data_IF_037460791834
#
_entry.id   IF_037460791834
#
_cell.length_a   1.000
_cell.length_b   1.000
_cell.length_c   1.000
_cell.angle_alpha   90.00
_cell.angle_beta   90.00
_cell.angle_gamma   90.00
#
_symmetry.space_group_name_H-M   'P 1'
#
loop_
_entity.id
_entity.type
_entity.pdbx_description
1 polymer ?
#
# COMPACT_ATOMS: atom_id res chain seq x y z
N UNK A 1 34.09 23.67 -7.03
CA UNK A 1 34.06 21.95 -6.49
C UNK A 1 32.84 21.57 -5.63
N UNK A 2 32.54 22.77 -4.57
CA UNK A 2 31.29 22.68 -3.86
C UNK A 2 29.78 22.56 -4.76
N UNK A 3 29.25 23.03 -5.49
CA UNK A 3 28.38 23.52 -6.17
C UNK A 3 28.38 22.31 -7.02
N UNK A 4 29.18 21.13 -7.35
CA UNK A 4 29.10 19.72 -8.39
C UNK A 4 28.89 18.48 -7.32
N UNK A 5 29.27 18.64 -5.57
CA UNK A 5 28.87 17.52 -5.23
C UNK A 5 27.21 18.04 -4.66
N UNK A 6 26.71 19.10 -4.71
CA UNK A 6 25.32 19.64 -4.30
C UNK A 6 24.16 19.10 -5.73
N UNK A 7 24.51 19.28 -6.41
CA UNK A 7 24.17 19.05 -8.14
C UNK A 7 24.12 17.31 -8.01
N UNK A 8 25.30 16.29 -7.65
CA UNK A 8 25.16 14.79 -7.75
C UNK A 8 23.87 14.44 -6.59
N UNK A 9 24.42 14.99 -5.27
CA UNK A 9 23.42 14.99 -3.96
C UNK A 9 22.13 15.08 -4.78
N UNK A 10 21.58 16.66 -5.85
CA UNK A 10 19.96 16.81 -5.91
C UNK A 10 19.60 15.41 -7.06
N UNK A 11 20.25 14.78 -8.04
CA UNK A 11 20.14 14.25 -9.23
C UNK A 11 19.88 12.59 -8.42
N UNK A 12 20.93 12.42 -7.34
CA UNK A 12 20.54 11.03 -6.80
C UNK A 12 19.15 10.60 -6.15
N UNK A 13 18.62 12.17 -5.47
CA UNK A 13 18.08 12.11 -4.97
C UNK A 13 16.43 11.94 -5.63
N UNK A 14 16.60 12.96 -6.72
CA UNK A 14 15.89 12.93 -8.00
C UNK A 14 15.58 11.49 -8.33
N UNK A 15 16.43 10.87 -8.76
CA UNK A 15 16.28 9.00 -9.30
C UNK A 15 15.87 8.30 -8.31
N UNK A 16 15.87 8.52 -6.80
CA UNK A 16 15.29 8.06 -5.86
C UNK A 16 13.47 8.04 -5.87
N UNK A 17 13.50 9.03 -6.31
CA UNK A 17 11.60 9.46 -6.68
C UNK A 17 10.93 7.72 -7.94
N UNK A 18 11.69 7.82 -8.48
CA UNK A 18 11.60 6.42 -9.66
C UNK A 18 11.57 5.30 -9.30
N UNK A 19 12.60 5.29 -8.37
CA UNK A 19 12.54 3.99 -7.31
C UNK A 19 11.66 3.45 -6.79
N UNK A 20 11.20 4.82 -5.62
CA UNK A 20 9.84 4.52 -4.95
C UNK A 20 8.69 4.53 -5.53
N UNK A 21 8.35 5.27 -7.27
CA UNK A 21 7.23 4.64 -7.62
C UNK A 21 7.49 3.75 -8.46
N UNK A 22 8.74 2.59 -8.61
CA UNK A 22 8.06 1.41 -8.77
C UNK A 22 7.71 0.49 -7.59
N UNK A 23 8.33 0.84 -6.68
CA UNK A 23 7.60 0.00 -5.41
C UNK A 23 6.39 -0.09 -4.71
N UNK A 24 5.93 1.51 -4.92
CA UNK A 24 4.87 1.78 -3.93
C UNK A 24 3.71 1.63 -4.93
N UNK A 25 3.90 1.73 -6.62
CA UNK A 25 2.79 1.88 -7.81
C UNK A 25 2.47 0.19 -7.58
N UNK A 26 2.76 -0.90 -7.67
CA UNK A 26 2.64 -2.28 -7.42
C UNK A 26 1.97 -2.54 -5.91
N UNK A 27 2.51 -1.69 -4.90
CA UNK A 27 1.73 -2.04 -4.15
C UNK A 27 0.17 -1.58 -3.73
N UNK A 28 0.22 -0.21 -4.37
CA UNK A 28 -1.32 0.10 -4.52
C UNK A 28 -2.31 -1.30 -5.77
N UNK A 29 -1.44 -1.47 -6.93
CA UNK A 29 -2.13 -2.15 -8.08
C UNK A 29 -2.51 -3.42 -7.09
N UNK A 30 -1.44 -4.21 -6.46
CA UNK A 30 -1.95 -5.26 -5.76
C UNK A 30 -2.77 -5.46 -4.73
N UNK A 31 -2.84 -4.34 -4.04
CA UNK A 31 -4.23 -4.49 -3.22
C UNK A 31 -5.04 -4.15 -3.88
N UNK A 32 -5.21 -3.60 -4.98
CA UNK A 32 -6.98 -3.30 -5.52
C UNK A 32 -7.30 -4.80 -6.59
N UNK A 33 -5.76 -5.50 -6.85
CA UNK A 33 -6.26 -6.51 -7.92
C UNK A 33 -6.63 -7.77 -7.06
N UNK A 34 -5.87 -8.03 -5.43
CA UNK A 34 -5.97 -8.62 -4.30
C UNK A 34 -7.42 -8.83 -3.95
N UNK A 35 -8.18 -7.20 -4.38
CA UNK A 35 -9.92 -7.23 -3.35
C UNK A 35 -10.84 -7.69 -4.33
N UNK A 36 -10.21 -8.22 -6.05
CA UNK A 36 -11.38 -8.29 -6.69
C UNK A 36 -10.77 -10.40 -7.11
N UNK A 37 -10.14 -10.46 -6.28
CA UNK A 37 -10.04 -12.43 -6.41
C UNK A 37 -10.91 -12.88 -5.06
N UNK A 38 -11.51 -13.35 -5.48
CA UNK A 38 -12.87 -14.34 -4.75
C UNK A 38 -12.33 -15.53 -3.80
N UNK A 39 -11.57 -15.44 -3.66
CA UNK A 39 -10.43 -16.62 -3.15
C UNK A 39 -9.78 -15.93 -1.97
N UNK A 40 -9.68 -14.45 -2.03
CA UNK A 40 -9.01 -13.83 -0.67
C UNK A 40 -10.39 -12.89 -0.47
N UNK A 41 -11.50 -12.31 -0.98
CA UNK A 41 -12.44 -11.61 -0.63
C UNK A 41 -13.40 -12.74 -0.45
N UNK A 42 -13.96 -13.80 -0.50
CA UNK A 42 -14.79 -14.46 0.82
C UNK A 42 -14.28 -14.59 1.93
N UNK A 43 -12.83 -14.93 2.06
CA UNK A 43 -12.49 -15.04 3.54
C UNK A 43 -12.83 -14.30 4.26
N UNK A 44 -12.67 -13.18 3.60
CA UNK A 44 -12.01 -11.74 4.07
C UNK A 44 -13.17 -11.23 4.78
N UNK A 45 -14.07 -11.28 3.98
CA UNK A 45 -16.00 -10.80 4.29
C UNK A 45 -16.44 -11.72 4.93
N UNK A 46 -15.83 -12.81 5.15
CA UNK A 46 -16.53 -13.85 6.34
C UNK A 46 -15.95 -13.69 7.59
N UNK A 47 -14.66 -13.34 7.66
CA UNK A 47 -13.96 -12.62 8.90
C UNK A 47 -14.75 -10.81 8.97
N UNK A 48 -14.74 -9.86 8.24
CA UNK A 48 -15.79 -9.22 8.21
C UNK A 48 -16.80 -9.34 9.26
N UNK A 49 -17.80 -9.81 8.25
CA UNK A 49 -19.28 -10.31 8.93
C UNK A 49 -18.82 -10.98 10.46
N UNK A 50 -18.25 -12.17 10.71
CA UNK A 50 -18.05 -12.71 12.10
C UNK A 50 -17.38 -11.49 13.09
N UNK A 51 -16.23 -10.38 12.93
CA UNK A 51 -15.80 -9.39 13.55
C UNK A 51 -17.47 -8.06 13.80
N UNK A 52 -18.10 -8.06 13.15
CA UNK A 52 -19.22 -6.93 12.57
C UNK A 52 -20.30 -7.12 13.44
N UNK A 53 -20.35 -9.11 13.84
CA UNK A 53 -21.32 -9.50 14.66
C UNK A 53 -20.98 -9.71 16.39
N UNK A 54 -19.66 -9.65 16.81
CA UNK A 54 -18.99 -9.36 17.78
C UNK A 54 -19.39 -7.95 18.36
N UNK A 55 -19.22 -6.93 17.49
CA UNK A 55 -19.24 -5.90 17.41
C UNK A 55 -21.16 -5.26 18.19
N UNK A 56 -21.94 -5.89 17.16
CA UNK A 56 -23.39 -5.26 17.28
C UNK A 56 -24.13 -6.03 18.52
N UNK A 57 -22.96 -7.41 18.98
CA UNK A 57 -23.97 -7.78 20.43
C UNK A 57 -23.11 -6.77 21.49
N UNK A 58 -21.88 -6.19 21.47
CA UNK A 58 -21.68 -4.91 22.09
C UNK A 58 -23.40 -4.34 22.24
N UNK A 59 -24.18 -4.18 23.55
CA UNK A 59 -24.99 -3.24 23.78
C UNK A 59 -24.61 -1.66 24.31
N UNK A 60 -24.68 -1.05 23.11
CA UNK A 60 -24.21 0.30 23.89
C UNK A 60 -25.58 1.06 23.68
#
# INVERSE_FOLDING_TARGET
>A
MKKLIVLIFVAFYLSGCVLTKLVTVPMRVTGSVISIIPIVGGPVDSFLDSSADIIDTIPI
#
